data_IF_248464766329
#
_entry.id   IF_248464766329
#
_cell.length_a   1.000
_cell.length_b   1.000
_cell.length_c   1.000
_cell.angle_alpha   90.00
_cell.angle_beta   90.00
_cell.angle_gamma   90.00
#
_symmetry.space_group_name_H-M   'P 1'
#
loop_
_entity.id
_entity.type
_entity.pdbx_description
1 polymer ?
#
# COMPACT_ATOMS: atom_id res chain seq x y z
N UNK A 1 -22.08 -16.23 -0.04
CA UNK A 1 -20.63 -15.52 -0.20
C UNK A 1 -20.49 -15.01 -1.34
N UNK A 2 -19.01 -16.14 -1.58
CA UNK A 2 -18.69 -15.68 -2.72
C UNK A 2 -18.90 -16.03 -3.92
N UNK A 3 -19.90 -17.36 -4.38
CA UNK A 3 -20.84 -17.75 -4.74
C UNK A 3 -21.89 -17.33 -5.02
N UNK A 4 -22.53 -16.10 -4.49
CA UNK A 4 -23.89 -15.56 -4.42
C UNK A 4 -23.34 -14.56 -4.58
N UNK A 5 -21.82 -13.67 -4.35
CA UNK A 5 -21.27 -12.06 -5.13
C UNK A 5 -20.79 -12.55 -5.99
N UNK A 6 -20.56 -13.90 -7.18
CA UNK A 6 -19.98 -13.75 -7.93
C UNK A 6 -18.58 -13.80 -8.29
N UNK A 7 -18.03 -13.93 -6.84
CA UNK A 7 -16.46 -13.65 -6.56
C UNK A 7 -15.89 -14.89 -7.02
N UNK A 8 -14.68 -15.06 -8.11
CA UNK A 8 -14.07 -16.01 -8.42
C UNK A 8 -12.97 -16.40 -7.60
N UNK A 9 -12.11 -15.59 -7.20
CA UNK A 9 -10.86 -15.33 -6.24
C UNK A 9 -10.92 -15.41 -4.89
N UNK A 10 -9.79 -15.53 -4.25
CA UNK A 10 -9.85 -14.76 -2.87
C UNK A 10 -9.29 -13.48 -2.84
N UNK A 11 -8.28 -12.99 -3.82
CA UNK A 11 -8.15 -11.61 -4.23
C UNK A 11 -9.12 -10.76 -4.45
N UNK A 12 -10.43 -11.32 -5.47
CA UNK A 12 -11.55 -9.98 -5.21
C UNK A 12 -12.35 -10.35 -4.22
N UNK A 13 -12.43 -11.58 -3.79
CA UNK A 13 -12.88 -11.33 -1.99
C UNK A 13 -12.31 -10.13 -1.46
N UNK A 14 -11.18 -10.06 -1.24
CA UNK A 14 -10.22 -8.79 -0.41
C UNK A 14 -10.40 -7.91 -0.56
N UNK A 15 -10.44 -7.48 -2.37
CA UNK A 15 -10.94 -6.43 -3.45
C UNK A 15 -12.37 -5.72 -2.82
N UNK A 16 -13.51 -6.56 -3.09
CA UNK A 16 -14.61 -6.63 -2.31
C UNK A 16 -14.36 -5.91 -0.92
N UNK A 17 -13.97 -6.13 -0.18
CA UNK A 17 -14.00 -5.97 1.10
C UNK A 17 -12.97 -4.57 1.88
N UNK A 18 -12.42 -4.42 1.03
CA UNK A 18 -11.54 -3.02 0.99
C UNK A 18 -12.24 -2.74 0.41
N UNK A 19 -13.33 -2.14 -0.56
CA UNK A 19 -14.13 -1.42 -1.31
C UNK A 19 -15.23 -0.85 -0.79
N UNK A 20 -15.72 -2.19 0.07
CA UNK A 20 -17.02 -2.10 0.88
C UNK A 20 -16.46 -0.75 2.50
N UNK A 21 -14.97 -1.47 2.94
CA UNK A 21 -15.05 -0.68 3.84
C UNK A 21 -14.16 0.97 3.21
N UNK A 22 -13.40 1.25 2.14
CA UNK A 22 -13.66 2.36 1.75
C UNK A 22 -14.82 3.45 1.83
N UNK A 23 -16.17 2.89 1.12
CA UNK A 23 -17.36 3.12 1.08
C UNK A 23 -17.55 3.95 2.48
N UNK A 24 -17.45 2.77 3.44
CA UNK A 24 -17.78 3.20 5.16
C UNK A 24 -17.28 4.35 5.43
N UNK A 25 -15.54 4.39 5.27
CA UNK A 25 -14.59 5.84 5.80
C UNK A 25 -14.88 6.57 5.26
N UNK A 26 -15.60 6.24 3.92
CA UNK A 26 -15.76 7.90 3.24
C UNK A 26 -17.37 8.60 3.53
N UNK A 27 -18.05 7.57 4.16
CA UNK A 27 -19.29 7.91 5.05
C UNK A 27 -19.35 8.70 6.01
N UNK A 28 -17.94 8.52 6.55
CA UNK A 28 -17.54 9.47 8.02
C UNK A 28 -16.85 10.37 7.83
N UNK A 29 -16.76 10.66 6.35
CA UNK A 29 -15.22 12.17 6.20
C UNK A 29 -13.95 11.72 6.29
N UNK A 30 -13.54 10.30 6.42
CA UNK A 30 -12.54 9.70 6.87
C UNK A 30 -12.16 9.04 5.08
N UNK A 31 -10.82 8.89 5.10
CA UNK A 31 -10.49 8.55 3.92
C UNK A 31 -9.36 7.01 4.93
N UNK A 32 -9.91 6.18 3.02
CA UNK A 32 -9.08 5.01 3.37
C UNK A 32 -7.42 4.80 3.34
N UNK A 33 -6.80 4.08 4.41
CA UNK A 33 -5.30 3.82 4.46
C UNK A 33 -4.98 1.97 4.49
N UNK A 34 -4.32 2.05 3.66
CA UNK A 34 -3.99 1.00 3.80
C UNK A 34 -2.40 0.36 2.86
N UNK A 35 -2.27 -1.11 3.61
CA UNK A 35 -0.75 -1.55 2.93
C UNK A 35 -0.57 -1.83 1.19
N UNK A 36 0.41 -1.76 0.44
CA UNK A 36 0.13 -1.80 -0.86
C UNK A 36 -0.20 -3.12 -1.44
N UNK A 37 -0.21 -3.98 -0.97
CA UNK A 37 -1.28 -5.32 -1.40
C UNK A 37 -2.90 -4.63 -1.39
N UNK A 38 -3.31 -4.14 -1.21
CA UNK A 38 -4.50 -2.90 -1.90
C UNK A 38 -4.67 -3.07 -3.17
N UNK A 39 -3.41 -2.74 -3.76
CA UNK A 39 -3.24 -2.42 -5.38
C UNK A 39 -3.48 -3.72 -6.02
N UNK A 40 -3.79 -4.75 -5.70
CA UNK A 40 -3.78 -6.30 -6.53
C UNK A 40 -5.19 -6.26 -6.37
N UNK A 41 -6.10 -5.91 -5.59
CA UNK A 41 -7.37 -6.30 -5.88
C UNK A 41 -8.22 -4.96 -6.70
N UNK A 42 -7.12 -3.77 -7.07
CA UNK A 42 -7.60 -2.93 -7.77
C UNK A 42 -8.05 -1.87 -6.38
N UNK A 43 -7.65 -0.71 -6.38
CA UNK A 43 -7.90 0.48 -5.46
C UNK A 43 -8.67 1.41 -6.17
N UNK A 44 -9.28 2.60 -5.37
CA UNK A 44 -9.91 3.62 -5.69
C UNK A 44 -8.98 4.46 -5.99
N UNK A 45 -8.87 5.49 -6.69
CA UNK A 45 -7.82 7.01 -6.89
C UNK A 45 -7.72 7.66 -5.13
N UNK A 46 -8.93 7.83 -4.63
CA UNK A 46 -9.20 8.03 -3.02
C UNK A 46 -8.54 7.35 -2.54
N UNK A 47 -7.74 6.09 -2.11
CA UNK A 47 -7.22 5.49 -1.22
C UNK A 47 -5.85 5.81 -1.06
N UNK A 48 -5.16 6.23 0.07
CA UNK A 48 -3.51 6.03 0.62
C UNK A 48 -3.09 4.70 0.83
N UNK A 49 -1.75 4.94 0.02
CA UNK A 49 -1.33 3.54 -0.15
C UNK A 49 -0.19 4.02 1.28
N UNK A 50 0.09 2.81 1.48
CA UNK A 50 1.58 2.42 2.18
C UNK A 50 2.32 1.89 2.02
N UNK A 51 3.68 2.12 1.63
CA UNK A 51 4.43 0.64 0.95
C UNK A 51 5.29 0.39 1.62
N UNK A 52 5.23 -1.08 2.23
CA UNK A 52 5.94 -1.88 2.79
C UNK A 52 7.05 -2.70 2.10
N UNK A 53 5.86 -3.80 0.83
CA UNK A 53 7.33 -4.77 0.63
C UNK A 53 8.22 -4.50 -0.65
N UNK A 54 9.27 -4.15 0.25
CA UNK A 54 10.52 -3.57 -0.39
C UNK A 54 10.87 -4.61 -1.73
N UNK A 55 10.73 -6.08 -1.39
CA UNK A 55 10.60 -7.37 -2.70
C UNK A 55 10.09 -6.59 -4.12
N UNK A 56 8.84 -5.69 -3.86
CA UNK A 56 7.90 -4.90 -4.81
C UNK A 56 8.17 -3.80 -5.29
N UNK A 57 9.38 -3.40 -5.69
CA UNK A 57 9.64 -2.08 -6.09
C UNK A 57 8.88 -1.27 -7.18
N UNK A 58 7.95 -1.53 -7.61
CA UNK A 58 7.13 -1.18 -8.85
C UNK A 58 6.15 -0.79 -7.97
N UNK A 59 5.50 -1.11 -6.95
CA UNK A 59 4.24 -0.75 -6.24
C UNK A 59 4.00 0.86 -5.96
N UNK A 60 4.78 1.50 -5.67
CA UNK A 60 4.84 2.88 -5.18
C UNK A 60 4.52 3.73 -6.50
N UNK A 61 5.48 3.73 -7.49
CA UNK A 61 5.19 4.26 -8.82
C UNK A 61 3.92 3.72 -9.28
N UNK A 62 3.56 2.70 -9.67
CA UNK A 62 1.85 2.42 -10.19
C UNK A 62 1.27 3.28 -9.04
N UNK A 63 1.32 2.88 -8.12
CA UNK A 63 -0.40 4.20 -6.91
C UNK A 63 -0.11 5.41 -7.14
N UNK A 64 1.12 6.08 -7.28
CA UNK A 64 1.29 6.97 -7.54
C UNK A 64 0.25 7.09 -9.12
N UNK A 65 1.21 6.93 -10.16
CA UNK A 65 0.60 7.10 -11.42
C UNK A 65 -0.73 6.92 -11.37
N UNK A 66 -2.02 5.93 -10.89
CA UNK A 66 -2.80 5.73 -10.43
C UNK A 66 -3.80 7.06 -10.04
N UNK A 67 -2.44 8.02 -9.13
CA UNK A 67 -3.17 9.39 -8.83
C UNK A 67 -3.79 9.04 -7.06
N UNK A 68 -3.01 7.42 -6.69
CA UNK A 68 -3.01 7.38 -4.97
C UNK A 68 -1.98 8.64 -4.48
N UNK A 69 -2.38 9.23 -3.29
CA UNK A 69 -1.23 9.66 -2.34
C UNK A 69 -0.52 8.00 -1.75
N UNK A 70 0.81 8.10 -1.66
CA UNK A 70 1.54 7.10 -1.36
C UNK A 70 2.43 7.36 0.24
N UNK A 71 3.01 6.46 0.83
CA UNK A 71 3.39 6.54 2.19
C UNK A 71 4.41 5.84 2.53
N UNK A 72 5.85 6.30 1.96
CA UNK A 72 7.08 5.03 2.41
C UNK A 72 7.24 4.57 3.74
N UNK A 73 7.25 3.53 3.58
CA UNK A 73 7.69 3.21 4.84
C UNK A 73 8.42 1.16 4.72
N UNK A 74 9.07 1.22 3.80
CA UNK A 74 9.67 0.28 3.13
C UNK A 74 10.48 -0.83 4.14
N UNK A 75 10.45 -1.78 4.41
CA UNK A 75 10.50 -2.84 5.23
C UNK A 75 12.12 -2.30 5.57
N UNK A 76 12.66 -1.88 4.43
CA UNK A 76 14.25 -1.62 4.62
C UNK A 76 14.30 -0.27 3.98
N UNK A 77 14.78 1.19 4.61
CA UNK A 77 15.74 0.88 5.94
C UNK A 77 14.66 1.06 6.97
N UNK A 78 13.39 1.03 7.24
CA UNK A 78 12.52 1.86 7.28
C UNK A 78 11.65 1.01 8.82
N UNK A 79 12.10 -0.47 8.64
CA UNK A 79 11.35 -1.15 9.61
C UNK A 79 12.36 -1.43 10.61
N UNK A 80 12.04 -0.78 12.07
CA UNK A 80 12.72 -0.56 13.24
C UNK A 80 13.07 -1.71 14.17
N UNK A 81 12.13 -2.32 13.98
CA UNK A 81 12.05 -4.03 14.82
C UNK A 81 13.34 -5.28 14.26
N UNK A 82 13.97 -4.41 13.18
CA UNK A 82 15.08 -5.10 12.66
C UNK A 82 16.03 -5.23 13.39
N UNK A 83 16.77 -5.88 13.39
CA UNK A 83 18.46 -6.32 14.10
C UNK A 83 19.38 -4.83 13.19
N UNK A 84 19.44 -4.18 14.12
CA UNK A 84 20.83 -3.05 13.49
C UNK A 84 21.73 -3.40 13.34
N UNK A 85 22.60 -3.55 12.46
CA UNK A 85 23.86 -3.38 11.82
C UNK A 85 24.80 -2.22 11.90
N UNK A 86 26.24 -2.21 11.25
CA UNK A 86 26.87 -0.80 11.30
C UNK A 86 26.48 0.25 9.89
N UNK A 87 25.64 -0.07 9.16
CA UNK A 87 24.97 0.45 7.73
C UNK A 87 23.49 0.86 8.42
N UNK A 88 22.97 0.66 9.51
CA UNK A 88 21.53 0.95 9.94
C UNK A 88 21.19 2.66 9.42
N UNK A 89 22.07 3.03 10.93
CA UNK A 89 21.77 4.66 10.75
C UNK A 89 22.21 5.25 9.22
N UNK A 90 23.13 4.34 8.24
CA UNK A 90 23.19 5.40 7.21
C UNK A 90 22.20 5.18 6.25
N UNK A 91 22.00 3.84 6.06
CA UNK A 91 20.76 3.69 5.11
C UNK A 91 19.57 4.39 5.69
N UNK A 92 19.43 4.43 6.88
CA UNK A 92 18.01 5.82 7.08
C UNK A 92 18.23 6.77 6.68
N UNK A 93 19.40 7.34 6.80
CA UNK A 93 19.79 8.78 6.64
C UNK A 93 19.40 9.15 5.39
N UNK A 94 20.31 8.20 4.32
CA UNK A 94 20.32 8.81 2.78
C UNK A 94 18.79 8.10 2.26
N UNK A 95 18.68 7.41 2.88
CA UNK A 95 17.07 6.64 2.39
C UNK A 95 16.35 8.14 1.40
N UNK A 96 15.85 7.89 0.20
CA UNK A 96 15.08 8.55 -0.52
C UNK A 96 13.60 8.20 -0.72
N UNK A 97 12.75 8.82 0.03
CA UNK A 97 11.43 8.67 -0.17
C UNK A 97 10.42 8.93 -1.74
N UNK A 98 11.22 9.69 -2.60
CA UNK A 98 10.92 9.34 -3.92
C UNK A 98 11.07 8.26 -4.84
N UNK A 99 10.18 7.56 -5.40
CA UNK A 99 10.51 6.57 -6.42
C UNK A 99 11.65 7.17 -7.42
N UNK A 100 12.13 6.68 -8.28
CA UNK A 100 12.86 6.73 -9.52
C UNK A 100 11.68 6.26 -10.79
N UNK A 101 11.78 7.77 -11.58
CA UNK A 101 10.53 7.73 -12.89
C UNK A 101 8.95 7.92 -12.17
N UNK A 102 8.92 8.44 -11.41
CA UNK A 102 8.54 9.38 -11.30
C UNK A 102 8.21 10.78 -12.13
#
# INVERSE_FOLDING_TARGET
FMKEHNIKDVDELQSYFVKRMEKFFNSKGKKLIGWDEILEGGVSPTAVVMYWRSWVPSAPVHAAKNGNYVIMTPGNPLYFDGIPDRNSIANVYHFEPVPKGL
#
